data_IF_701127768042
#
_entry.id   IF_701127768042
#
_cell.length_a   1.000
_cell.length_b   1.000
_cell.length_c   1.000
_cell.angle_alpha   90.00
_cell.angle_beta   90.00
_cell.angle_gamma   90.00
#
_symmetry.space_group_name_H-M   'P 1'
#
loop_
_entity.id
_entity.type
_entity.pdbx_description
1 polymer ?
#
# COMPACT_ATOMS: atom_id res chain seq x y z
N UNK A 1 8.71 19.30 -10.99
CA UNK A 1 9.03 18.36 -10.09
C UNK A 1 8.49 17.01 -10.55
N UNK A 2 9.22 16.16 -10.84
CA UNK A 2 8.86 14.34 -11.10
C UNK A 2 9.08 13.78 -9.88
N UNK A 3 7.52 12.45 -9.88
CA UNK A 3 7.66 11.58 -9.13
C UNK A 3 8.36 10.52 -9.42
N UNK A 4 8.89 9.20 -9.10
CA UNK A 4 9.40 8.33 -9.23
C UNK A 4 7.99 7.26 -9.31
N UNK A 5 7.41 6.85 -10.39
CA UNK A 5 6.18 6.06 -10.08
C UNK A 5 6.93 4.36 -9.96
N UNK A 6 6.19 3.98 -9.16
CA UNK A 6 6.69 2.47 -8.53
C UNK A 6 6.68 0.95 -9.89
N UNK A 7 6.48 1.98 -11.02
CA UNK A 7 7.21 1.37 -12.61
C UNK A 7 8.43 1.25 -12.58
N UNK A 8 8.73 2.38 -12.26
CA UNK A 8 10.78 2.36 -12.00
C UNK A 8 11.26 1.81 -11.56
N UNK A 9 10.68 0.71 -10.50
CA UNK A 9 10.74 -0.53 -9.75
C UNK A 9 10.62 -1.99 -10.08
N UNK A 10 11.49 -2.46 -10.59
CA UNK A 10 11.48 -4.07 -11.02
C UNK A 10 10.73 -5.15 -10.10
N UNK A 11 10.48 -4.45 -8.72
CA UNK A 11 9.18 -5.13 -7.61
C UNK A 11 8.03 -5.43 -8.01
N UNK A 12 7.71 -6.25 -6.96
CA UNK A 12 6.05 -6.72 -6.91
C UNK A 12 5.75 -5.38 -5.60
N UNK A 13 4.98 -4.60 -6.07
CA UNK A 13 4.17 -3.78 -5.49
C UNK A 13 2.71 -4.18 -4.60
N UNK A 14 2.33 -5.91 -4.69
CA UNK A 14 1.59 -5.95 -3.83
C UNK A 14 2.54 -7.41 -2.99
N UNK A 15 2.66 -7.17 -1.44
CA UNK A 15 3.47 -8.15 -0.70
C UNK A 15 2.25 -8.59 -0.05
N UNK A 16 2.76 -10.14 0.83
CA UNK A 16 2.08 -9.98 1.91
C UNK A 16 2.54 -9.57 3.14
N UNK A 17 1.71 -9.11 4.23
CA UNK A 17 2.38 -8.98 5.61
C UNK A 17 2.94 -9.70 6.19
N UNK A 18 4.09 -9.85 6.83
CA UNK A 18 4.70 -10.37 7.99
C UNK A 18 4.70 -10.40 9.20
N UNK A 19 4.14 -11.13 9.92
CA UNK A 19 3.32 -11.04 11.51
C UNK A 19 4.25 -11.81 11.97
N UNK A 20 5.22 -10.89 13.23
CA UNK A 20 5.94 -10.88 13.85
C UNK A 20 6.00 -10.10 15.51
N UNK A 21 6.31 -10.67 16.43
CA UNK A 21 6.54 -10.44 18.02
C UNK A 21 8.16 -9.35 17.69
N UNK A 22 8.98 -9.90 16.87
CA UNK A 22 10.12 -9.01 16.86
C UNK A 22 10.21 -7.08 16.99
N UNK A 23 10.18 -6.84 18.01
CA UNK A 23 10.44 -5.43 17.93
C UNK A 23 10.74 -4.65 16.68
N UNK A 24 12.26 -4.88 16.19
CA UNK A 24 13.14 -4.53 15.76
C UNK A 24 12.74 -4.26 13.97
N UNK A 25 12.03 -5.66 13.61
CA UNK A 25 11.56 -5.80 12.49
C UNK A 25 10.37 -5.11 12.41
N UNK A 26 9.29 -4.15 13.55
CA UNK A 26 8.71 -3.41 13.70
C UNK A 26 8.31 -2.45 13.56
N UNK A 27 9.66 -2.12 13.99
CA UNK A 27 10.22 -0.37 14.08
C UNK A 27 11.24 -0.56 13.54
N UNK A 28 11.62 -0.82 11.97
CA UNK A 28 12.52 -0.43 11.96
C UNK A 28 13.53 0.97 11.14
N UNK A 29 14.83 0.52 11.63
CA UNK A 29 15.77 1.83 11.51
C UNK A 29 15.98 1.90 9.90
N UNK A 30 15.06 2.48 9.43
CA UNK A 30 15.05 3.12 8.04
C UNK A 30 15.87 4.16 7.37
N UNK A 31 17.20 4.73 8.41
CA UNK A 31 17.95 5.52 7.97
C UNK A 31 19.32 4.95 8.95
N UNK A 32 20.48 4.99 8.30
CA UNK A 32 21.53 4.56 8.97
C UNK A 32 22.42 5.71 8.39
N UNK A 33 23.02 6.59 9.67
CA UNK A 33 24.41 7.35 9.36
C UNK A 33 25.75 7.10 9.57
N UNK A 34 26.54 6.82 8.30
CA UNK A 34 27.70 6.87 8.95
C UNK A 34 28.76 7.34 8.44
N UNK A 35 30.16 7.44 8.46
CA UNK A 35 31.25 8.32 7.43
C UNK A 35 31.18 8.34 6.35
N UNK A 36 30.36 7.27 5.66
CA UNK A 36 30.77 7.07 4.39
C UNK A 36 29.04 7.38 3.44
N UNK A 37 28.32 7.77 4.39
CA UNK A 37 27.22 8.05 3.78
C UNK A 37 25.96 7.91 4.83
N UNK A 38 24.67 7.95 3.86
CA UNK A 38 22.98 7.87 4.30
C UNK A 38 22.47 6.63 3.49
N UNK A 39 22.29 5.76 4.53
CA UNK A 39 21.43 4.43 3.90
C UNK A 39 19.83 4.49 4.28
N UNK A 40 19.39 4.37 3.35
CA UNK A 40 18.16 4.60 3.42
C UNK A 40 17.09 3.22 3.30
N UNK A 41 17.00 2.64 4.05
CA UNK A 41 16.32 1.15 4.34
C UNK A 41 14.78 0.82 4.38
N UNK A 42 14.21 2.14 2.83
CA UNK A 42 12.25 2.26 2.90
C UNK A 42 11.68 1.33 2.96
N UNK A 43 12.18 0.25 1.89
CA UNK A 43 12.00 -0.99 1.50
C UNK A 43 11.57 -2.23 2.82
N UNK A 44 11.69 -1.78 4.08
CA UNK A 44 11.47 -1.91 5.34
C UNK A 44 10.18 -1.34 5.94
N UNK A 45 9.79 -0.70 5.70
CA UNK A 45 8.67 0.14 5.92
C UNK A 45 7.43 -0.90 5.15
N UNK A 46 6.31 -0.84 6.50
CA UNK A 46 5.03 -1.48 5.93
C UNK A 46 5.14 -3.17 6.11
N UNK A 47 5.95 -3.74 5.69
CA UNK A 47 6.10 -4.78 5.42
C UNK A 47 5.63 -5.86 6.53
N UNK A 48 5.81 -5.21 8.25
CA UNK A 48 5.39 -6.00 9.05
C UNK A 48 4.43 -5.52 10.06
N UNK A 49 3.71 -6.49 10.74
CA UNK A 49 2.90 -6.36 11.53
C UNK A 49 2.91 -7.30 12.63
N UNK A 50 2.37 -6.67 14.27
CA UNK A 50 2.37 -7.19 15.46
C UNK A 50 1.68 -9.04 15.21
N UNK A 51 2.18 -10.09 15.65
CA UNK A 51 1.45 -11.44 15.58
C UNK A 51 -0.12 -11.20 16.11
N UNK A 52 -0.07 -10.47 16.95
CA UNK A 52 -1.60 -10.44 17.08
C UNK A 52 -2.50 -9.97 16.50
N UNK A 53 -2.10 -9.51 14.83
CA UNK A 53 -3.17 -9.24 13.98
C UNK A 53 -3.07 -10.43 12.68
N UNK A 54 -2.35 -11.47 12.89
CA UNK A 54 -2.39 -12.33 12.47
C UNK A 54 -3.17 -12.68 11.04
N UNK A 55 -4.51 -12.97 11.82
CA UNK A 55 -5.78 -13.42 11.52
C UNK A 55 -6.57 -12.55 10.51
N UNK A 56 -5.82 -11.03 10.24
CA UNK A 56 -5.86 -10.32 8.93
C UNK A 56 -5.87 -10.63 7.95
N UNK A 57 -4.44 -11.45 7.65
CA UNK A 57 -3.84 -12.32 6.54
C UNK A 57 -3.86 -11.05 5.56
N UNK A 58 -3.40 -10.07 5.83
CA UNK A 58 -3.31 -8.48 5.44
C UNK A 58 -2.37 -8.96 4.28
N UNK A 59 -2.62 -8.04 3.01
CA UNK A 59 -1.50 -8.01 1.49
C UNK A 59 -1.57 -6.30 1.58
N UNK A 60 -0.76 -6.11 1.13
CA UNK A 60 0.06 -4.68 0.94
C UNK A 60 0.01 -3.89 -0.16
N UNK A 61 -0.12 -3.00 -0.81
CA UNK A 61 0.28 -2.07 -1.91
C UNK A 61 1.24 -1.41 -1.55
N UNK A 62 2.66 -1.34 -1.43
CA UNK A 62 3.46 -0.60 -0.86
C UNK A 62 4.17 -0.17 -2.23
N UNK A 63 3.92 1.37 -2.13
CA UNK A 63 4.43 2.36 -3.09
C UNK A 63 5.38 3.57 -2.45
N UNK A 64 6.63 3.90 -2.68
CA UNK A 64 7.34 4.90 -2.36
C UNK A 64 7.59 5.87 -3.35
N UNK A 65 7.25 7.36 -2.70
CA UNK A 65 7.46 8.45 -3.59
C UNK A 65 8.64 9.33 -3.32
N UNK A 66 9.04 9.95 -4.22
CA UNK A 66 10.64 10.43 -3.69
C UNK A 66 10.29 11.45 -4.96
N UNK A 67 10.41 12.58 -4.16
CA UNK A 67 10.30 14.11 -5.00
C UNK A 67 12.00 14.24 -5.61
N UNK A 68 11.97 14.38 -6.89
CA UNK A 68 12.68 14.29 -7.97
C UNK A 68 12.68 15.89 -8.70
N UNK A 69 14.43 16.31 -8.32
CA UNK A 69 14.35 17.33 -9.76
C UNK A 69 15.20 17.17 -10.93
N UNK A 70 14.39 16.85 -12.24
CA UNK A 70 14.94 16.73 -13.15
C UNK A 70 16.20 17.74 -13.84
N UNK A 71 15.85 19.28 -13.49
CA UNK A 71 16.13 20.08 -13.38
C UNK A 71 17.99 20.38 -12.91
N UNK A 72 18.23 19.65 -12.71
CA UNK A 72 19.69 19.48 -11.69
C UNK A 72 20.85 18.67 -11.66
N UNK A 73 21.91 18.40 -11.48
CA UNK A 73 22.78 17.01 -11.88
C UNK A 73 22.55 16.01 -11.51
N UNK A 74 22.69 14.71 -11.34
CA UNK A 74 21.89 13.53 -11.32
C UNK A 74 22.81 13.41 -9.69
N UNK A 75 23.80 13.90 -9.26
CA UNK A 75 24.54 14.00 -7.49
C UNK A 75 23.84 15.09 -6.58
N UNK A 76 23.56 15.80 -7.51
CA UNK A 76 22.59 16.76 -6.86
C UNK A 76 20.81 16.56 -6.54
N UNK A 77 20.28 15.47 -7.35
CA UNK A 77 19.26 14.98 -7.23
C UNK A 77 18.86 14.25 -6.36
N UNK A 78 20.13 13.39 -6.02
CA UNK A 78 20.27 12.21 -5.07
C UNK A 78 20.65 12.95 -3.87
N UNK A 79 21.52 14.10 -3.86
CA UNK A 79 21.40 14.51 -2.47
C UNK A 79 20.06 15.20 -1.78
N UNK A 80 19.61 16.11 -2.54
CA UNK A 80 18.24 16.79 -2.65
C UNK A 80 16.94 15.69 -2.36
N UNK A 81 16.56 14.24 -2.72
CA UNK A 81 16.02 13.88 -2.34
C UNK A 81 15.98 12.77 -1.26
N UNK A 82 17.78 12.74 -1.21
CA UNK A 82 17.72 12.01 0.39
C UNK A 82 17.44 13.19 1.82
N UNK A 83 18.22 14.29 1.47
CA UNK A 83 17.32 15.10 2.40
C UNK A 83 15.86 15.39 2.21
N UNK A 84 15.29 15.45 1.14
CA UNK A 84 14.07 15.49 1.33
C UNK A 84 13.07 14.07 2.24
N UNK A 85 14.07 13.06 1.81
CA UNK A 85 13.36 11.79 2.41
C UNK A 85 13.74 11.73 3.82
N UNK A 86 14.53 12.29 4.22
CA UNK A 86 15.13 12.31 6.06
C UNK A 86 14.27 13.40 6.78
N UNK A 87 13.95 14.44 5.97
CA UNK A 87 12.89 15.78 6.52
C UNK A 87 11.19 15.28 6.81
N UNK A 88 10.92 14.36 5.90
CA UNK A 88 9.85 13.25 5.24
C UNK A 88 10.00 12.22 6.49
N UNK A 89 10.31 11.39 6.97
CA UNK A 89 10.67 10.64 8.05
C UNK A 89 10.85 11.21 9.49
N UNK A 90 11.10 12.38 9.09
CA UNK A 90 11.07 13.10 10.70
C UNK A 90 9.95 13.64 10.97
N UNK A 91 9.06 13.87 10.30
CA UNK A 91 8.23 14.45 10.52
C UNK A 91 7.95 16.27 10.31
N UNK A 92 9.24 16.71 9.64
CA UNK A 92 9.95 18.05 9.50
C UNK A 92 9.11 18.57 8.45
N UNK A 93 9.13 17.89 7.66
CA UNK A 93 8.20 18.14 5.83
C UNK A 93 7.49 16.97 5.58
N UNK A 94 5.82 17.63 5.24
CA UNK A 94 4.69 16.71 5.17
C UNK A 94 5.20 16.14 3.46
N UNK A 95 4.59 14.63 3.23
CA UNK A 95 4.69 14.95 1.45
C UNK A 95 3.77 15.97 1.12
N UNK A 96 4.44 15.98 -0.41
CA UNK A 96 3.84 17.00 -1.38
C UNK A 96 2.17 16.93 -1.69
N UNK A 97 1.30 15.51 -1.29
CA UNK A 97 0.50 15.68 -1.43
C UNK A 97 -0.33 14.91 -0.32
N UNK A 98 -1.88 15.09 -0.31
CA UNK A 98 -2.65 14.35 0.79
C UNK A 98 -2.80 12.79 0.75
N UNK A 99 -2.99 12.71 -0.81
CA UNK A 99 -3.27 11.39 -1.91
C UNK A 99 -3.12 11.08 -3.02
N UNK A 100 -2.92 9.95 -3.18
CA UNK A 100 -2.18 9.54 -4.65
C UNK A 100 -3.05 8.91 -5.53
N UNK A 101 -3.87 9.44 -6.43
CA UNK A 101 -4.83 8.48 -7.42
C UNK A 101 -4.07 7.63 -8.30
N UNK A 102 -4.34 5.77 -7.82
CA UNK A 102 -3.01 4.64 -8.94
C UNK A 102 -4.38 4.20 -10.10
N UNK A 103 -3.88 4.76 -10.93
CA UNK A 103 -4.88 4.40 -12.30
C UNK A 103 -5.04 2.28 -12.21
N UNK A 104 -5.65 1.77 -11.63
CA UNK A 104 -5.88 0.71 -11.97
C UNK A 104 -6.45 0.00 -13.32
N UNK A 105 -6.23 -1.02 -14.25
CA UNK A 105 -6.65 -1.15 -14.94
C UNK A 105 -7.87 -2.31 -14.30
N UNK A 106 -9.19 -1.69 -15.27
CA UNK A 106 -10.68 -2.55 -15.30
C UNK A 106 -10.46 -3.81 -15.16
N UNK A 107 -9.96 -4.36 -16.03
CA UNK A 107 -9.76 -6.22 -15.98
C UNK A 107 -9.19 -6.47 -14.76
N UNK A 108 -8.23 -6.04 -13.68
CA UNK A 108 -8.15 -6.40 -12.23
C UNK A 108 -9.24 -6.45 -11.28
N UNK A 109 -10.76 -6.32 -12.01
CA UNK A 109 -11.76 -6.39 -11.32
C UNK A 109 -13.15 -7.67 -11.79
N UNK A 110 -12.10 -8.08 -12.93
CA UNK A 110 -13.13 -8.82 -14.03
C UNK A 110 -13.75 -10.00 -13.01
N UNK A 111 -12.89 -11.04 -12.37
CA UNK A 111 -12.70 -11.86 -11.64
C UNK A 111 -13.44 -11.62 -10.22
N UNK A 112 -13.18 -10.52 -10.02
CA UNK A 112 -13.97 -10.06 -8.68
C UNK A 112 -15.16 -10.65 -7.72
N UNK A 113 -14.33 -11.48 -6.36
CA UNK A 113 -15.78 -12.21 -5.77
C UNK A 113 -15.92 -11.00 -4.62
N UNK A 114 -17.12 -10.97 -4.82
CA UNK A 114 -17.66 -10.11 -3.41
C UNK A 114 -18.35 -11.51 -2.17
N UNK A 115 -18.02 -11.18 -0.75
CA UNK A 115 -18.31 -12.37 -0.30
C UNK A 115 -19.33 -11.23 0.95
N UNK A 116 -20.94 -11.84 0.73
CA UNK A 116 -21.62 -11.32 1.83
C UNK A 116 -21.83 -11.21 3.18
N UNK A 117 -21.60 -10.07 4.12
CA UNK A 117 -21.72 -10.82 5.55
C UNK A 117 -23.00 -11.55 5.82
N UNK A 118 -22.92 -12.38 6.69
CA UNK A 118 -23.85 -12.95 6.75
C UNK A 118 -24.95 -12.87 8.02
N UNK A 119 -24.69 -11.43 8.30
CA UNK A 119 -26.30 -10.65 8.70
C UNK A 119 -26.34 -9.79 7.39
N UNK A 120 -26.20 -9.57 6.10
CA UNK A 120 -26.60 -8.59 5.26
C UNK A 120 -28.01 -8.85 5.39
N UNK A 121 -28.84 -7.65 5.09
CA UNK A 121 -29.69 -7.90 5.05
C UNK A 121 -30.68 -8.32 3.63
N UNK A 122 -31.69 -8.32 3.25
CA UNK A 122 -32.38 -8.01 1.70
C UNK A 122 -32.08 -6.79 1.02
N UNK A 123 -32.44 -5.53 1.42
CA UNK A 123 -32.45 -4.89 0.76
C UNK A 123 -30.74 -4.19 0.31
N UNK A 124 -29.98 -4.54 1.45
CA UNK A 124 -28.89 -4.32 1.05
C UNK A 124 -28.06 -5.48 -0.17
N UNK A 125 -28.86 -6.53 -0.09
CA UNK A 125 -27.92 -7.55 -1.34
C UNK A 125 -29.05 -7.39 -2.24
N UNK A 126 -30.32 -6.42 -2.32
CA UNK A 126 -30.60 -5.90 -3.87
C UNK A 126 -29.72 -4.37 -4.30
N UNK A 127 -29.40 -4.03 -3.42
CA UNK A 127 -28.70 -2.61 -3.53
C UNK A 127 -27.29 -2.88 -4.43
N UNK A 128 -26.42 -3.97 -4.06
CA UNK A 128 -25.33 -4.90 -3.96
C UNK A 128 -25.61 -5.52 -5.31
N UNK A 129 -26.70 -6.46 -5.74
CA UNK A 129 -26.19 -7.28 -6.87
C UNK A 129 -26.71 -6.29 -7.92
N UNK A 130 -27.76 -4.63 -7.84
CA UNK A 130 -27.88 -3.73 -9.24
C UNK A 130 -26.46 -3.15 -8.94
N UNK A 131 -25.69 -2.38 -8.02
CA UNK A 131 -24.30 -2.18 -8.30
C UNK A 131 -22.93 -3.08 -9.54
N UNK A 132 -23.65 -4.08 -9.01
CA UNK A 132 -22.41 -5.31 -9.66
C UNK A 132 -22.98 -5.31 -10.79
N UNK A 133 -24.44 -5.87 -11.61
CA UNK A 133 -24.97 -5.31 -12.40
C UNK A 133 -24.61 -4.32 -13.48
N UNK A 134 -24.54 -3.34 -12.79
CA UNK A 134 -24.31 -1.91 -13.53
C UNK A 134 -22.75 -1.75 -13.86
N UNK A 135 -21.67 -2.04 -12.64
CA UNK A 135 -20.80 -1.54 -13.16
C UNK A 135 -19.51 -2.54 -13.03
N UNK A 136 -19.92 -3.89 -12.83
CA UNK A 136 -18.83 -5.02 -12.47
C UNK A 136 -19.62 -5.98 -13.04
N UNK A 137 -20.84 -6.46 -14.13
CA UNK A 137 -21.53 -8.13 -14.32
C UNK A 137 -20.54 -9.23 -14.57
N UNK A 138 -18.99 -8.80 -14.23
CA UNK A 138 -18.48 -10.24 -14.10
C UNK A 138 -17.98 -10.75 -12.81
N UNK A 139 -18.05 -10.09 -11.79
CA UNK A 139 -17.84 -10.06 -10.26
C UNK A 139 -19.09 -10.81 -10.07
N UNK A 140 -18.55 -11.96 -8.79
CA UNK A 140 -19.31 -13.06 -8.07
C UNK A 140 -19.67 -12.88 -6.99
N UNK A 141 -21.29 -12.69 -6.95
CA UNK A 141 -21.68 -12.47 -5.50
C UNK A 141 -21.69 -13.94 -4.58
N UNK A 142 -21.08 -13.75 -3.33
CA UNK A 142 -21.13 -15.08 -2.73
C UNK A 142 -21.73 -14.78 -1.40
N UNK A 143 -22.29 -15.93 -0.67
CA UNK A 143 -22.66 -16.06 0.83
C UNK A 143 -21.37 -16.33 1.87
N UNK A 144 -21.44 -15.70 2.86
CA UNK A 144 -20.41 -16.15 3.73
C UNK A 144 -20.56 -17.21 4.45
N UNK A 145 -19.75 -18.55 4.24
CA UNK A 145 -19.27 -19.15 4.96
C UNK A 145 -20.27 -19.74 6.61
N UNK A 146 -19.99 -18.19 7.15
CA UNK A 146 -20.75 -18.00 8.86
C UNK A 146 -22.24 -18.35 8.62
N UNK A 147 -23.03 -17.68 7.17
CA UNK A 147 -24.40 -17.26 7.18
C UNK A 147 -25.44 -18.70 8.01
N UNK A 148 -26.17 -18.34 8.46
CA UNK A 148 -26.38 -18.98 9.66
C UNK A 148 -25.73 -19.92 10.80
N UNK A 149 -24.96 -19.31 11.14
CA UNK A 149 -23.80 -19.94 12.05
C UNK A 149 -23.89 -18.94 13.33
N UNK A 150 -24.32 -17.36 12.92
CA UNK A 150 -24.09 -16.16 13.76
C UNK A 150 -24.95 -16.01 13.68
#
# INVERSE_FOLDING_TARGET
>A
GGYISPQAWNGEILEKVIYTDDIAKLEPKVAEISDEGINLKTGLLGKHKNLHWEFQKEWRYIMQFISINFKVSVEETTRLAIETAMKMLNGTEPPPFRYYDLDIDPKCFEEMEITCSPQMTYGNRVILETLVEKYNPYARIVDSELLGKI
#
